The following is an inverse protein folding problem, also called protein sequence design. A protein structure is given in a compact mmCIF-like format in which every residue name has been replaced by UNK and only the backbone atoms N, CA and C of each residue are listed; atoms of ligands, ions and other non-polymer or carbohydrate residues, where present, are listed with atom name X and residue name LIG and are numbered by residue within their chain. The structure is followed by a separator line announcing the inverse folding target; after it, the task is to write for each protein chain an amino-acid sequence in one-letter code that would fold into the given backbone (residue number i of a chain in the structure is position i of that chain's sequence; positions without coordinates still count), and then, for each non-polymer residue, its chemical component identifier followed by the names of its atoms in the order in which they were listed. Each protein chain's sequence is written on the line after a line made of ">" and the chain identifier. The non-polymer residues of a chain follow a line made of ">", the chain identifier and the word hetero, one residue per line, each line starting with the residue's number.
data_IF_672018684732
#
_entry.id   IF_672018684732
#
_cell.length_a   1.000
_cell.length_b   1.000
_cell.length_c   1.000
_cell.angle_alpha   90.00
_cell.angle_beta   90.00
_cell.angle_gamma   90.00
#
_symmetry.space_group_name_H-M   'P 1'
#
loop_
_entity.id
_entity.type
_entity.pdbx_description
1 polymer ?
#
# COMPACT_ATOMS: atom_id res chain seq x y z
N UNK A 1 2.90 29.39 -27.20
CA UNK A 1 2.35 28.01 -26.82
C UNK A 1 2.33 26.75 -27.02
N UNK A 2 3.08 25.69 -27.21
CA UNK A 2 2.81 24.53 -27.45
C UNK A 2 1.52 23.94 -26.52
N UNK A 3 0.61 23.83 -27.02
CA UNK A 3 -0.18 22.89 -25.78
C UNK A 3 0.23 21.55 -25.65
N UNK A 4 0.73 21.24 -24.45
CA UNK A 4 1.18 19.42 -24.91
C UNK A 4 -0.06 18.58 -24.60
N UNK A 5 -0.27 18.05 -25.15
CA UNK A 5 -1.74 17.26 -25.14
C UNK A 5 -1.38 15.72 -25.26
N UNK A 6 -1.68 14.53 -24.18
CA UNK A 6 -1.01 13.01 -23.97
C UNK A 6 -2.08 12.62 -25.29
N UNK A 7 -2.14 11.32 -25.84
CA UNK A 7 -3.27 10.40 -26.43
C UNK A 7 -3.86 9.56 -25.52
N UNK A 8 -5.05 10.30 -25.12
CA UNK A 8 -6.05 9.98 -24.62
C UNK A 8 -6.49 8.14 -24.60
N UNK A 9 -6.43 7.89 -26.50
CA UNK A 9 -7.22 6.68 -26.53
C UNK A 9 -5.64 5.61 -26.77
N UNK A 10 -4.67 5.95 -26.75
CA UNK A 10 -3.41 5.07 -26.52
C UNK A 10 -3.28 5.11 -24.98
N UNK A 11 -3.37 5.58 -24.06
CA UNK A 11 -3.95 5.50 -22.90
C UNK A 11 -4.43 4.56 -22.17
N UNK A 12 -5.78 4.74 -22.89
CA UNK A 12 -7.01 4.45 -22.12
C UNK A 12 -7.06 3.04 -22.85
N UNK A 13 -6.67 2.06 -24.00
CA UNK A 13 -6.11 1.16 -24.62
C UNK A 13 -5.17 0.53 -23.98
N UNK A 14 -3.91 0.89 -23.64
CA UNK A 14 -3.31 0.23 -22.61
C UNK A 14 -3.47 -0.04 -21.10
N UNK A 15 -3.93 0.59 -20.65
CA UNK A 15 -5.21 0.35 -19.32
C UNK A 15 -5.71 -0.99 -19.12
N UNK A 16 -6.58 -0.48 -20.68
CA UNK A 16 -7.49 -1.72 -20.44
C UNK A 16 -7.09 -3.18 -20.83
N UNK A 17 -5.77 -3.06 -21.62
CA UNK A 17 -4.37 -4.12 -22.19
C UNK A 17 -4.17 -5.01 -21.44
N UNK A 18 -3.50 -4.26 -20.29
CA UNK A 18 -2.88 -4.41 -18.99
C UNK A 18 -4.13 -4.91 -18.25
N UNK A 19 -5.31 -4.74 -18.07
CA UNK A 19 -6.32 -5.15 -17.00
C UNK A 19 -7.17 -6.47 -17.84
N UNK A 20 -6.28 -6.97 -18.94
CA UNK A 20 -6.72 -8.27 -19.17
C UNK A 20 -5.81 -9.44 -18.91
N UNK A 21 -4.37 -8.94 -18.10
CA UNK A 21 -3.40 -10.02 -17.96
C UNK A 21 -3.47 -10.20 -16.10
N UNK A 22 -3.53 -11.50 -15.65
CA UNK A 22 -3.43 -11.68 -14.56
C UNK A 22 -5.17 -12.31 -14.26
N UNK A 23 -5.85 -12.48 -14.90
CA UNK A 23 -7.46 -12.65 -14.97
C UNK A 23 -7.25 -14.53 -14.42
N UNK A 24 -7.97 -14.69 -13.23
CA UNK A 24 -8.98 -16.04 -12.98
C UNK A 24 -9.67 -16.61 -13.66
N UNK A 25 -9.80 -17.67 -13.14
CA UNK A 25 -10.95 -18.49 -14.52
C UNK A 25 -11.96 -18.08 -14.18
N UNK A 26 -12.78 -17.25 -12.94
CA UNK A 26 -13.82 -16.44 -13.11
C UNK A 26 -13.82 -15.42 -13.52
N UNK A 27 -12.95 -14.92 -14.14
CA UNK A 27 -12.56 -13.67 -14.84
C UNK A 27 -12.05 -12.20 -13.69
N UNK A 28 -11.58 -12.56 -12.81
CA UNK A 28 -11.52 -11.59 -11.72
C UNK A 28 -9.94 -11.31 -11.98
N UNK A 29 -9.12 -10.20 -11.80
CA UNK A 29 -8.23 -9.86 -11.76
C UNK A 29 -7.24 -10.39 -10.45
N UNK A 30 -6.15 -10.68 -10.59
CA UNK A 30 -5.81 -11.46 -9.59
C UNK A 30 -4.00 -11.49 -10.31
N UNK A 31 -3.82 -10.27 -10.14
CA UNK A 31 -2.38 -10.08 -10.75
C UNK A 31 -1.18 -9.95 -9.37
N UNK A 32 -0.61 -10.87 -8.29
CA UNK A 32 -0.24 -11.20 -7.64
C UNK A 32 1.05 -10.79 -8.24
N UNK A 33 1.89 -10.38 -7.23
CA UNK A 33 3.63 -10.12 -7.29
C UNK A 33 4.45 -11.67 -7.66
N UNK A 34 5.21 -11.33 -8.97
CA UNK A 34 5.94 -12.36 -9.40
C UNK A 34 5.29 -13.03 -9.73
N UNK A 35 4.19 -13.47 -9.88
CA UNK A 35 3.09 -14.68 -10.58
C UNK A 35 2.73 -14.69 -11.92
N UNK A 36 2.29 -15.20 -12.32
CA UNK A 36 3.01 -15.43 -14.26
C UNK A 36 2.03 -14.68 -14.85
N UNK A 37 1.19 -13.98 -14.06
CA UNK A 37 0.15 -12.80 -14.62
C UNK A 37 0.84 -11.69 -14.59
N UNK A 38 1.81 -11.40 -13.25
CA UNK A 38 2.46 -10.16 -12.94
C UNK A 38 3.54 -10.56 -14.07
N UNK A 39 3.90 -11.34 -14.68
CA UNK A 39 4.86 -11.79 -15.53
C UNK A 39 4.68 -10.99 -17.06
N UNK A 40 3.14 -11.40 -17.80
CA UNK A 40 2.52 -10.82 -18.49
C UNK A 40 2.65 -9.61 -18.21
N UNK A 41 2.02 -9.18 -17.59
CA UNK A 41 1.68 -7.59 -17.12
C UNK A 41 3.54 -6.63 -17.48
N UNK A 42 4.17 -7.37 -16.67
CA UNK A 42 5.69 -6.38 -17.11
C UNK A 42 6.33 -6.74 -18.30
N UNK A 43 5.77 -7.99 -18.44
CA UNK A 43 6.48 -8.16 -20.51
C UNK A 43 5.76 -6.68 -20.63
N UNK A 44 4.36 -6.72 -21.36
CA UNK A 44 3.54 -5.51 -21.53
C UNK A 44 4.10 -4.60 -21.53
N UNK A 45 4.33 -3.59 -20.10
CA UNK A 45 5.08 -2.27 -20.16
C UNK A 45 6.12 -2.42 -20.20
N UNK A 46 6.79 -3.46 -20.08
CA UNK A 46 8.73 -3.14 -20.56
C UNK A 46 8.65 -3.25 -22.74
N UNK A 47 7.44 -4.12 -23.06
CA UNK A 47 7.35 -3.71 -24.71
C UNK A 47 6.74 -2.14 -24.94
N UNK A 48 5.54 -1.87 -24.36
CA UNK A 48 5.79 -0.06 -24.19
C UNK A 48 6.70 0.78 -23.76
N UNK A 49 7.87 0.55 -22.74
CA UNK A 49 8.95 1.22 -22.68
C UNK A 49 9.49 1.38 -23.78
N UNK A 50 9.61 0.09 -24.73
CA UNK A 50 10.83 -0.10 -25.57
C UNK A 50 10.32 0.27 -26.82
N UNK A 51 9.03 0.48 -26.89
CA UNK A 51 8.56 1.08 -27.80
C UNK A 51 8.71 2.59 -28.13
N UNK A 52 8.50 3.09 -26.99
CA UNK A 52 8.87 4.54 -26.76
C UNK A 52 10.21 4.69 -26.63
N UNK A 53 10.99 3.70 -26.72
CA UNK A 53 12.61 4.23 -27.30
C UNK A 53 13.30 4.03 -26.44
N UNK A 54 12.79 3.60 -24.65
CA UNK A 54 13.23 3.63 -23.28
C UNK A 54 14.34 2.59 -23.33
N UNK A 55 15.51 3.13 -22.39
CA UNK A 55 16.46 2.19 -21.71
C UNK A 55 15.41 1.80 -20.93
N UNK A 56 15.50 0.24 -20.75
CA UNK A 56 14.49 -0.87 -19.72
C UNK A 56 15.83 -1.41 -18.70
N UNK A 57 15.59 -0.63 -17.60
CA UNK A 57 16.60 -1.53 -16.91
C UNK A 57 15.59 -2.45 -15.26
N UNK A 58 15.98 -3.35 -14.99
CA UNK A 58 15.52 -4.61 -14.15
C UNK A 58 16.56 -4.26 -12.57
N UNK A 59 16.00 -4.00 -11.75
CA UNK A 59 16.73 -4.13 -10.16
C UNK A 59 16.24 -5.47 -9.46
N UNK A 60 17.40 -5.70 -8.88
CA UNK A 60 17.46 -7.02 -8.00
C UNK A 60 16.30 -7.48 -7.30
N UNK A 61 15.53 -6.46 -7.06
CA UNK A 61 14.08 -7.40 -6.10
C UNK A 61 13.13 -6.86 -7.55
N UNK A 62 13.13 -6.79 -8.20
CA UNK A 62 12.46 -6.90 -10.15
C UNK A 62 11.81 -5.36 -10.22
N UNK A 63 12.11 -4.40 -9.47
CA UNK A 63 11.69 -3.13 -10.38
C UNK A 63 12.16 -2.70 -11.13
N UNK A 64 11.45 -1.95 -12.25
CA UNK A 64 11.34 -1.98 -13.51
C UNK A 64 11.44 -0.19 -13.77
N UNK A 65 12.46 -0.12 -14.50
CA UNK A 65 12.63 1.34 -14.88
C UNK A 65 12.83 1.57 -16.25
N UNK A 66 11.99 2.10 -17.06
CA UNK A 66 11.79 2.88 -18.21
C UNK A 66 13.03 4.45 -18.16
N UNK A 67 14.10 4.06 -18.90
CA UNK A 67 14.80 5.48 -18.73
C UNK A 67 15.01 6.56 -20.29
N UNK A 68 14.51 7.57 -20.09
CA UNK A 68 14.63 8.66 -21.28
C UNK A 68 16.13 9.23 -20.74
N UNK A 69 16.90 9.48 -21.22
CA UNK A 69 17.95 10.20 -21.19
C UNK A 69 18.86 10.69 -22.52
N UNK A 70 19.22 11.91 -22.72
CA UNK A 70 20.05 12.20 -23.75
C UNK A 70 21.40 13.20 -23.61
N UNK A 71 22.44 12.90 -24.56
CA UNK A 71 23.99 13.48 -24.35
C UNK A 71 23.71 14.62 -23.09
N UNK A 72 22.92 15.82 -23.19
CA UNK A 72 22.67 17.11 -22.83
C UNK A 72 22.26 16.65 -20.95
N UNK A 73 21.90 15.98 -21.01
CA UNK A 73 21.29 15.99 -20.05
C UNK A 73 21.33 14.39 -18.76
N UNK A 74 22.06 13.80 -19.47
CA UNK A 74 22.35 12.94 -18.42
C UNK A 74 23.28 12.69 -17.03
N UNK A 75 23.62 13.83 -17.32
CA UNK A 75 24.62 13.99 -15.58
C UNK A 75 23.66 14.91 -14.68
N UNK A 76 23.03 14.74 -15.16
CA UNK A 76 21.50 15.44 -14.11
C UNK A 76 21.04 14.36 -13.57
N UNK A 77 20.15 14.75 -11.99
CA UNK A 77 19.39 13.75 -11.32
C UNK A 77 18.03 13.76 -12.15
N UNK A 78 17.49 12.60 -12.60
CA UNK A 78 16.50 12.51 -13.24
C UNK A 78 14.92 12.84 -12.54
N UNK A 79 14.11 13.38 -12.60
CA UNK A 79 12.53 13.24 -12.77
C UNK A 79 11.88 11.80 -12.79
N UNK A 80 11.45 11.07 -11.35
CA UNK A 80 11.28 9.78 -11.62
C UNK A 80 9.23 9.92 -11.67
N UNK A 81 8.69 8.93 -12.35
CA UNK A 81 7.41 8.82 -12.52
C UNK A 81 7.17 7.67 -12.33
N UNK A 82 6.03 7.27 -11.30
CA UNK A 82 5.99 5.37 -11.43
C UNK A 82 5.05 5.28 -10.14
N UNK A 83 4.49 3.64 -10.38
CA UNK A 83 3.60 3.08 -9.45
C UNK A 83 4.33 2.11 -9.36
N UNK A 84 2.96 1.02 -9.68
CA UNK A 84 3.16 -0.41 -9.54
C UNK A 84 1.81 -1.01 -10.33
N UNK A 85 2.31 -2.47 -10.64
CA UNK A 85 1.11 -3.29 -11.52
C UNK A 85 0.86 -4.75 -10.60
N UNK A 86 1.12 -4.64 -9.97
CA UNK A 86 1.03 -6.04 -8.95
C UNK A 86 -0.71 -5.28 -8.32
N UNK A 87 -1.80 -6.37 -8.05
CA UNK A 87 -2.86 -6.22 -7.55
C UNK A 87 -3.45 -7.05 -6.59
N UNK A 88 -3.99 -6.33 -6.02
CA UNK A 88 -5.24 -7.18 -5.11
C UNK A 88 -5.82 -8.70 -5.53
N UNK A 89 -6.40 -9.09 -4.97
CA UNK A 89 -7.24 -10.28 -5.40
C UNK A 89 -8.86 -9.46 -6.00
N UNK A 90 -9.17 -9.74 -7.22
CA UNK A 90 -10.55 -8.88 -7.89
C UNK A 90 -10.26 -7.55 -7.62
N UNK A 91 -9.43 -7.00 -8.44
CA UNK A 91 -8.69 -5.88 -8.77
C UNK A 91 -9.30 -5.05 -9.73
N UNK A 92 -9.63 -3.69 -9.47
CA UNK A 92 -10.06 -2.52 -10.55
C UNK A 92 -8.50 -2.50 -11.53
N UNK A 93 -8.75 -1.86 -12.65
CA UNK A 93 -7.91 -1.94 -13.80
C UNK A 93 -7.15 -0.56 -13.42
N UNK A 94 -7.09 0.07 -12.50
CA UNK A 94 -7.03 1.46 -12.58
C UNK A 94 -5.70 1.63 -11.94
N UNK A 95 -5.74 0.54 -10.24
CA UNK A 95 -4.84 0.61 -9.23
C UNK A 95 -3.25 0.46 -9.49
N UNK A 96 -2.87 1.77 -9.52
CA UNK A 96 -1.49 1.31 -9.66
C UNK A 96 -0.80 1.23 -10.97
N UNK A 97 -1.39 0.60 -11.98
CA UNK A 97 -1.01 0.43 -13.50
C UNK A 97 -1.82 1.77 -13.90
N UNK A 98 -2.35 2.63 -13.40
CA UNK A 98 -2.64 4.09 -14.12
C UNK A 98 -1.43 4.91 -13.76
N UNK A 99 -1.02 4.81 -12.99
CA UNK A 99 0.50 5.55 -12.57
C UNK A 99 1.58 4.98 -13.44
N UNK A 100 2.07 3.90 -13.76
CA UNK A 100 2.76 3.61 -14.65
C UNK A 100 2.95 3.73 -16.32
N UNK A 101 1.29 3.73 -16.57
CA UNK A 101 1.05 3.65 -17.80
C UNK A 101 1.33 4.82 -18.48
N UNK A 102 0.85 5.61 -17.28
CA UNK A 102 0.41 7.27 -17.54
C UNK A 102 1.93 7.65 -17.96
N UNK A 103 3.11 7.60 -16.78
CA UNK A 103 4.41 7.62 -16.63
C UNK A 103 4.96 7.41 -18.44
N UNK A 104 4.48 6.41 -18.65
CA UNK A 104 5.03 5.66 -20.42
C UNK A 104 4.46 7.17 -21.19
N UNK A 105 3.18 6.90 -21.13
CA UNK A 105 2.63 7.72 -22.22
C UNK A 105 2.92 9.53 -21.91
N UNK A 106 3.05 10.12 -21.06
CA UNK A 106 4.31 11.20 -20.89
C UNK A 106 5.25 11.49 -21.50
N UNK A 107 5.96 10.22 -21.25
CA UNK A 107 7.71 10.07 -22.51
C UNK A 107 6.89 9.95 -23.42
N UNK A 108 6.54 8.95 -24.17
CA UNK A 108 6.02 9.33 -25.58
C UNK A 108 5.71 10.14 -25.75
N UNK A 109 4.73 11.08 -25.86
CA UNK A 109 3.73 12.61 -25.80
C UNK A 109 5.26 13.27 -26.14
N UNK A 110 5.89 13.91 -25.42
CA UNK A 110 7.02 14.86 -25.10
C UNK A 110 8.02 14.59 -26.28
N UNK A 111 8.59 13.11 -26.67
CA UNK A 111 9.49 12.46 -27.70
C UNK A 111 8.39 12.39 -29.05
N UNK A 112 7.93 11.80 -29.31
CA UNK A 112 6.63 12.56 -30.25
C UNK A 112 6.68 14.01 -30.85
N UNK A 113 6.54 14.88 -29.92
CA UNK A 113 6.07 16.10 -29.99
C UNK A 113 7.64 16.92 -29.94
N UNK A 114 8.65 16.07 -30.24
CA UNK A 114 10.27 16.86 -30.05
C UNK A 114 10.75 17.78 -28.76
N UNK A 115 10.24 17.61 -28.07
CA UNK A 115 10.22 18.35 -26.27
C UNK A 115 11.48 17.21 -25.93
N UNK A 116 12.45 18.10 -25.41
CA UNK A 116 13.86 18.15 -24.67
C UNK A 116 13.88 18.28 -23.35
N UNK A 117 13.86 17.23 -22.54
CA UNK A 117 13.27 17.75 -20.96
C UNK A 117 14.84 18.17 -20.56
N UNK A 118 14.92 19.15 -19.30
CA UNK A 118 16.20 19.44 -19.26
C UNK A 118 16.99 18.39 -18.42
N UNK A 119 16.28 17.48 -17.75
CA UNK A 119 16.79 16.57 -16.60
C UNK A 119 15.77 15.02 -17.39
N UNK A 120 16.83 13.61 -17.32
CA UNK A 120 16.39 12.62 -17.49
C UNK A 120 14.73 12.67 -17.15
N UNK A 121 14.24 11.54 -18.03
CA UNK A 121 12.92 11.37 -16.94
C UNK A 121 12.78 9.54 -17.05
N UNK A 122 12.25 8.73 -16.12
CA UNK A 122 12.31 7.77 -15.50
C UNK A 122 11.22 7.10 -15.14
N UNK A 123 10.55 6.23 -15.80
CA UNK A 123 8.85 5.69 -15.64
C UNK A 123 9.43 4.39 -14.82
N UNK A 124 8.95 3.98 -13.45
CA UNK A 124 9.49 3.31 -12.98
C UNK A 124 8.07 2.38 -12.49
N UNK A 125 8.19 0.79 -12.07
CA UNK A 125 6.80 0.00 -11.68
C UNK A 125 7.96 -0.90 -10.24
N UNK A 126 7.39 -0.54 -9.28
CA UNK A 126 7.98 -1.24 -7.97
C UNK A 126 7.00 -2.62 -7.85
N UNK A 127 8.07 -3.46 -7.28
CA UNK A 127 7.94 -4.78 -6.94
C UNK A 127 6.51 -4.60 -5.93
N UNK A 128 5.46 -5.82 -5.58
CA UNK A 128 4.26 -6.08 -4.60
C UNK A 128 4.49 -5.00 -3.64
N UNK A 129 3.94 -4.11 -4.02
CA UNK A 129 3.64 -2.65 -3.81
C UNK A 129 2.14 -3.14 -2.17
N UNK A 130 1.30 -4.54 -2.96
CA UNK A 130 -0.30 -4.31 -2.41
C UNK A 130 0.08 -5.25 -1.59
N UNK A 131 1.26 -6.25 -1.11
CA UNK A 131 1.75 -7.00 -0.13
C UNK A 131 1.03 -8.19 0.11
N UNK A 132 0.15 -8.36 -0.71
CA UNK A 132 -0.82 -9.23 -0.87
C UNK A 132 -0.39 -11.10 -0.99
N UNK A 133 0.54 -10.91 -1.54
CA UNK A 133 1.53 -12.31 -1.39
C UNK A 133 2.33 -12.51 -0.92
N UNK A 134 3.59 -11.85 -0.91
CA UNK A 134 4.53 -11.55 -0.05
C UNK A 134 4.55 -9.89 1.27
N UNK A 135 4.70 -10.22 2.40
CA UNK A 135 4.90 -8.88 3.39
C UNK A 135 6.33 -8.50 3.29
N UNK A 136 6.42 -7.54 3.72
CA UNK A 136 5.87 -6.19 3.91
C UNK A 136 5.05 -5.83 2.16
N UNK A 137 4.20 -4.63 2.73
CA UNK A 137 3.43 -3.96 1.54
C UNK A 137 4.31 -3.26 1.09
N UNK A 138 4.47 -2.17 -0.38
CA UNK A 138 5.58 -1.38 -0.94
C UNK A 138 6.93 -1.84 -0.66
N UNK A 139 7.07 -3.02 -1.19
CA UNK A 139 8.12 -3.85 -0.69
C UNK A 139 9.00 -3.16 -1.57
N UNK A 140 9.29 -3.36 -2.71
CA UNK A 140 10.04 -2.67 -4.27
C UNK A 140 10.39 -1.02 -4.10
N UNK A 141 9.54 -0.68 -3.42
CA UNK A 141 9.82 0.74 -3.31
C UNK A 141 10.50 1.16 -1.97
N UNK A 142 10.60 0.16 -0.75
CA UNK A 142 10.75 0.19 0.32
C UNK A 142 12.37 -0.02 0.78
N UNK A 143 12.67 -1.39 -0.72
CA UNK A 143 13.36 -1.56 -0.73
C UNK A 143 14.57 -0.81 -1.83
N UNK A 144 14.21 -0.37 -2.70
CA UNK A 144 15.15 0.81 -3.38
C UNK A 144 15.14 2.08 -2.44
N UNK A 145 14.57 2.33 -1.14
CA UNK A 145 14.48 3.68 -0.80
C UNK A 145 15.84 3.43 0.51
N UNK A 146 16.23 2.34 0.91
CA UNK A 146 17.50 1.31 1.78
C UNK A 146 16.51 0.91 2.91
N UNK A 147 15.19 0.92 3.20
CA UNK A 147 14.33 0.80 4.26
C UNK A 147 14.04 -0.51 4.76
N UNK A 148 14.60 -1.54 3.54
CA UNK A 148 14.80 -3.32 3.61
C UNK A 148 15.58 -3.41 2.66
N UNK A 149 16.74 -4.53 3.13
CA UNK A 149 17.54 -4.86 2.76
C UNK A 149 16.86 -6.23 1.22
N UNK A 150 17.99 -6.09 -0.02
CA UNK A 150 17.33 -6.54 -0.76
C UNK A 150 17.27 -8.33 -0.51
N UNK A 151 18.52 -8.58 0.24
CA UNK A 151 18.28 -9.99 0.74
C UNK A 151 17.17 -10.60 1.71
N UNK A 152 16.62 -9.50 2.38
CA UNK A 152 15.79 -10.16 3.16
C UNK A 152 14.27 -9.93 2.33
N UNK A 153 14.17 -9.16 1.16
CA UNK A 153 13.01 -9.02 0.66
C UNK A 153 12.58 -10.21 -0.49
N UNK A 154 14.45 -10.71 -0.60
CA UNK A 154 14.24 -12.13 -1.30
C UNK A 154 14.06 -13.06 -1.21
N UNK A 155 13.90 -13.44 0.34
CA UNK A 155 13.65 -14.17 1.32
C UNK A 155 12.72 -14.45 1.36
N UNK A 156 11.53 -13.27 1.19
CA UNK A 156 10.34 -13.30 1.57
C UNK A 156 9.36 -14.56 0.84
N UNK A 157 8.59 -14.98 2.06
CA UNK A 157 7.99 -16.59 1.74
C UNK A 157 6.64 -15.77 1.57
N UNK A 158 5.97 -16.23 0.60
CA UNK A 158 4.57 -16.30 0.23
C UNK A 158 3.33 -16.40 0.95
N UNK A 159 2.03 -16.12 1.10
CA UNK A 159 0.67 -16.83 1.37
C UNK A 159 0.85 -18.39 0.72
N UNK A 160 1.42 -18.30 -0.06
CA UNK A 160 1.41 -19.68 -0.86
C UNK A 160 2.82 -20.37 -0.72
N UNK A 161 3.73 -20.13 0.40
CA UNK A 161 4.99 -21.18 0.64
C UNK A 161 6.12 -20.69 -0.55
N UNK A 162 5.35 -19.93 -1.39
CA UNK A 162 6.85 -19.54 -2.92
C UNK A 162 8.21 -18.49 -1.88
N UNK A 163 9.12 -18.55 -2.56
CA UNK A 163 10.13 -17.42 -2.27
C UNK A 163 10.18 -16.48 -3.25
N UNK A 164 10.17 -15.05 -2.72
CA UNK A 164 10.12 -13.78 -3.65
C UNK A 164 10.99 -13.95 -5.10
N UNK A 165 12.57 -14.14 -4.30
CA UNK A 165 13.47 -14.12 -5.29
C UNK A 165 13.54 -15.52 -5.97
N UNK A 166 13.10 -16.59 -5.61
CA UNK A 166 12.76 -17.80 -6.61
C UNK A 166 11.77 -17.62 -7.94
N UNK A 167 10.76 -16.79 -7.23
CA UNK A 167 9.89 -16.57 -8.42
C UNK A 167 10.13 -15.38 -9.40
N UNK A 168 10.74 -14.27 -8.78
CA UNK A 168 11.60 -13.31 -9.87
C UNK A 168 12.27 -13.79 -10.55
N UNK A 169 12.77 -15.09 -10.39
CA UNK A 169 14.36 -15.78 -11.39
C UNK A 169 13.24 -16.73 -12.18
N UNK A 170 12.30 -17.05 -11.58
CA UNK A 170 11.14 -17.94 -12.64
C UNK A 170 10.89 -16.89 -14.23
N UNK A 171 10.23 -16.13 -13.01
CA UNK A 171 9.54 -15.17 -13.99
C UNK A 171 10.62 -14.34 -15.11
N UNK A 172 11.49 -14.46 -14.81
CA UNK A 172 12.71 -13.67 -15.34
C UNK A 172 12.76 -12.13 -15.36
N UNK A 173 13.05 -12.22 -13.73
CA UNK A 173 12.57 -10.17 -13.80
C UNK A 173 13.60 -10.25 -11.89
N UNK A 174 14.07 -11.22 -12.17
CA UNK A 174 15.77 -10.55 -11.24
C UNK A 174 16.35 -10.00 -11.83
N UNK A 175 16.54 -8.57 -11.90
CA UNK A 175 17.28 -8.10 -12.23
C UNK A 175 19.49 -8.05 -11.26
N UNK A 176 19.57 -7.05 -12.30
CA UNK A 176 21.65 -7.46 -11.54
C UNK A 176 21.78 -6.12 -10.90
N UNK A 177 20.77 -5.01 -11.36
CA UNK A 177 21.33 -3.62 -10.74
C UNK A 177 20.75 -3.44 -9.23
N UNK A 178 21.70 -2.79 -8.42
CA UNK A 178 21.33 -2.60 -6.89
C UNK A 178 20.00 -1.72 -6.78
N UNK A 179 18.95 -2.31 -6.14
CA UNK A 179 18.17 -0.72 -5.98
C UNK A 179 18.63 0.52 -5.39
N UNK A 180 17.76 1.32 -5.90
CA UNK A 180 18.66 2.59 -5.16
C UNK A 180 19.47 2.97 -6.60
N UNK A 181 19.95 2.86 -7.46
CA UNK A 181 20.84 2.88 -8.56
C UNK A 181 20.86 4.48 -8.92
N UNK A 182 19.06 5.19 -9.24
CA UNK A 182 19.18 6.02 -9.72
C UNK A 182 18.58 6.96 -8.07
N UNK A 183 19.21 7.79 -8.07
CA UNK A 183 18.82 9.28 -6.76
C UNK A 183 18.03 10.06 -7.62
N UNK A 184 16.45 10.09 -7.65
CA UNK A 184 15.58 11.32 -8.67
C UNK A 184 15.92 12.75 -7.35
N UNK A 185 15.69 13.28 -8.42
CA UNK A 185 15.72 15.17 -8.42
C UNK A 185 13.98 15.11 -8.10
N UNK A 186 13.38 14.20 -7.97
CA UNK A 186 12.18 13.88 -7.64
C UNK A 186 11.16 12.95 -7.97
N UNK A 187 9.91 12.71 -7.38
CA UNK A 187 9.14 11.20 -7.49
C UNK A 187 7.93 12.13 -7.68
N UNK A 188 6.85 11.55 -8.73
CA UNK A 188 5.19 11.80 -8.86
C UNK A 188 4.91 10.71 -9.12
N UNK A 189 3.76 10.65 -8.36
CA UNK A 189 3.12 9.15 -8.99
C UNK A 189 1.39 9.87 -9.24
N UNK A 190 1.32 9.59 -10.07
CA UNK A 190 -0.60 9.38 -10.39
C UNK A 190 -1.00 8.17 -10.18
N UNK A 191 -2.26 8.70 -9.23
CA UNK A 191 -2.80 7.48 -8.57
C UNK A 191 -4.30 8.07 -8.15
N UNK A 192 -5.22 6.78 -8.25
CA UNK A 192 -6.26 7.23 -8.26
C UNK A 192 -6.60 7.13 -6.91
N UNK A 193 -8.23 7.86 -6.68
CA UNK A 193 -8.00 8.22 -4.91
C UNK A 193 -8.65 7.10 -4.15
N UNK A 194 -9.13 5.89 -4.88
CA UNK A 194 -9.61 4.66 -3.42
C UNK A 194 -10.33 4.88 -2.72
N UNK A 195 -10.92 6.24 -2.78
CA UNK A 195 -11.98 6.75 -1.61
C UNK A 195 -13.03 7.82 -2.68
N UNK A 196 -14.12 8.36 -1.41
CA UNK A 196 -15.61 9.23 -1.89
C UNK A 196 -15.46 10.23 -2.44
N UNK A 197 -14.52 10.89 -1.72
CA UNK A 197 -14.06 12.49 -1.42
C UNK A 197 -14.16 13.59 -2.67
N UNK A 198 -13.09 12.56 -3.18
CA UNK A 198 -13.39 13.99 -5.04
C UNK A 198 -14.28 13.20 -5.71
N UNK A 199 -14.94 12.23 -5.52
CA UNK A 199 -15.98 12.11 -6.76
C UNK A 199 -17.02 12.93 -5.68
N UNK A 200 -17.44 12.88 -4.42
CA UNK A 200 -18.52 13.65 -4.02
C UNK A 200 -18.54 15.06 -4.24
N UNK A 201 -16.99 15.48 -4.04
CA UNK A 201 -16.78 16.73 -4.47
C UNK A 201 -16.70 17.56 -5.55
N UNK A 202 -16.99 16.47 -6.43
CA UNK A 202 -16.71 16.46 -8.38
C UNK A 202 -15.26 17.46 -8.50
N UNK A 203 -14.31 16.80 -7.70
CA UNK A 203 -12.73 17.31 -8.19
C UNK A 203 -12.21 16.40 -9.16
N UNK A 204 -11.75 16.48 -9.66
CA UNK A 204 -11.37 15.49 -10.89
C UNK A 204 -9.82 14.90 -10.78
N UNK A 205 -9.00 16.45 -10.26
CA UNK A 205 -7.52 16.42 -9.94
C UNK A 205 -7.40 16.67 -8.31
N UNK A 206 -6.60 16.13 -7.53
CA UNK A 206 -5.67 16.73 -6.41
C UNK A 206 -4.42 16.47 -6.19
N UNK A 207 -3.84 17.36 -5.73
CA UNK A 207 -2.41 17.44 -5.34
C UNK A 207 -2.41 16.74 -3.76
N UNK A 208 -1.69 15.75 -3.53
CA UNK A 208 -1.30 14.85 -2.18
C UNK A 208 -0.59 15.35 -1.40
N UNK A 209 -0.75 16.25 -0.39
CA UNK A 209 0.47 17.26 0.38
C UNK A 209 0.91 16.36 1.56
N UNK A 210 0.34 15.69 1.99
CA UNK A 210 0.82 14.38 2.68
C UNK A 210 0.53 13.04 2.65
N UNK A 211 1.43 11.73 3.42
CA UNK A 211 0.48 10.82 3.73
C UNK A 211 -0.01 10.94 5.52
N UNK A 212 -0.71 10.13 5.75
CA UNK A 212 -0.74 10.10 7.12
C UNK A 212 -0.44 8.89 7.71
N UNK A 213 -0.06 9.37 9.10
CA UNK A 213 0.70 8.33 9.92
C UNK A 213 -0.27 7.18 10.18
N UNK A 214 0.57 5.78 10.30
CA UNK A 214 -0.09 4.27 10.73
C UNK A 214 0.18 4.21 12.25
N UNK A 215 -0.40 3.92 12.80
CA UNK A 215 -0.64 2.77 14.01
C UNK A 215 -1.35 1.53 14.03
N UNK A 216 -0.49 0.52 14.08
CA UNK A 216 -1.31 -0.86 14.06
C UNK A 216 -0.93 -1.87 15.12
N UNK A 217 -1.73 -1.95 16.01
CA UNK A 217 -1.63 -2.87 17.14
C UNK A 217 -2.37 -4.29 17.08
N UNK A 218 -1.84 -5.32 17.45
CA UNK A 218 -2.86 -6.25 17.77
C UNK A 218 -2.98 -6.18 19.49
N UNK A 219 -4.29 -6.62 19.73
CA UNK A 219 -4.48 -6.38 21.18
C UNK A 219 -5.59 -7.66 21.70
N UNK A 220 -4.93 -8.65 22.87
CA UNK A 220 -5.25 -9.57 23.35
C UNK A 220 -5.96 -8.94 24.64
N UNK A 221 -7.50 -9.48 24.47
CA UNK A 221 -8.23 -9.24 26.03
C UNK A 221 -8.28 -10.77 26.66
N UNK A 222 -7.88 -10.71 27.78
CA UNK A 222 -7.90 -12.09 28.84
C UNK A 222 -9.66 -12.17 29.94
N UNK A 223 -10.44 -12.85 29.67
CA UNK A 223 -11.54 -12.96 30.71
C UNK A 223 -11.53 -14.14 31.26
N UNK A 224 -13.02 -14.90 31.46
CA UNK A 224 -13.33 -16.02 31.91
C UNK A 224 -14.31 -16.77 31.15
N UNK A 225 -14.34 -17.73 30.26
CA UNK A 225 -15.28 -18.86 29.91
C UNK A 225 -16.55 -19.25 31.18
N UNK A 226 -17.47 -18.91 30.89
CA UNK A 226 -18.65 -19.29 31.32
C UNK A 226 -19.76 -18.97 30.84
N UNK A 227 -20.92 -20.12 31.28
CA UNK A 227 -21.57 -20.77 30.76
C UNK A 227 -22.67 -19.06 30.89
N UNK A 228 -23.08 -18.59 29.21
CA UNK A 228 -23.88 -17.79 29.07
C UNK A 228 -25.26 -17.75 30.11
N UNK A 229 -26.11 -18.03 30.18
CA UNK A 229 -27.44 -18.53 30.75
C UNK A 229 -27.58 -18.44 32.56
N UNK A 230 -26.28 -18.81 32.59
CA UNK A 230 -26.37 -19.21 34.00
C UNK A 230 -25.12 -18.31 34.76
N UNK A 231 -24.44 -17.03 34.11
CA UNK A 231 -23.25 -16.77 34.79
C UNK A 231 -23.98 -14.86 35.27
N UNK A 232 -24.44 -14.64 36.64
CA UNK A 232 -25.36 -13.63 36.03
C UNK A 232 -23.86 -12.17 35.90
N UNK A 233 -24.76 -11.40 35.68
CA UNK A 233 -24.00 -9.68 34.78
C UNK A 233 -22.67 -9.62 36.05
N UNK A 234 -22.82 -9.60 37.11
CA UNK A 234 -22.19 -8.98 37.91
C UNK A 234 -20.82 -9.83 37.76
N UNK A 235 -21.31 -10.74 37.80
CA UNK A 235 -19.78 -12.23 37.59
C UNK A 235 -18.94 -12.11 36.42
N UNK A 236 -19.18 -12.03 35.35
CA UNK A 236 -19.37 -11.70 34.13
C UNK A 236 -17.44 -11.07 34.11
N UNK A 237 -16.79 -12.25 33.27
CA UNK A 237 -15.37 -11.29 32.97
C UNK A 237 -15.28 -11.18 31.10
N UNK A 238 -15.89 -10.73 30.36
CA UNK A 238 -16.27 -10.53 29.56
C UNK A 238 -15.04 -10.26 28.25
N UNK A 239 -14.30 -10.97 27.90
CA UNK A 239 -13.14 -10.46 27.22
C UNK A 239 -13.90 -9.94 25.67
N UNK A 240 -14.78 -10.33 25.50
CA UNK A 240 -15.68 -10.29 24.29
C UNK A 240 -16.74 -8.31 23.96
N UNK A 241 -17.01 -8.56 25.43
CA UNK A 241 -17.67 -7.24 25.65
C UNK A 241 -16.69 -6.19 26.09
N UNK A 242 -15.44 -6.43 26.10
CA UNK A 242 -14.50 -5.37 26.33
C UNK A 242 -13.54 -4.80 25.18
N UNK A 243 -13.47 -6.18 24.23
CA UNK A 243 -13.43 -5.65 22.90
C UNK A 243 -14.18 -4.43 22.18
N UNK A 244 -15.60 -5.08 22.27
CA UNK A 244 -16.59 -4.05 21.66
C UNK A 244 -16.33 -2.72 22.12
N UNK A 245 -16.03 -2.74 23.44
CA UNK A 245 -16.10 -1.27 23.97
C UNK A 245 -14.66 -0.57 23.66
N UNK A 246 -13.86 -1.04 23.29
CA UNK A 246 -12.72 -0.53 22.30
C UNK A 246 -12.83 0.16 20.82
N UNK A 247 -13.43 -0.84 20.28
CA UNK A 247 -14.21 -0.52 19.32
C UNK A 247 -14.90 0.53 19.00
N UNK A 248 -15.42 0.62 19.86
CA UNK A 248 -16.52 1.69 20.13
C UNK A 248 -15.86 3.12 20.53
N UNK A 249 -14.82 3.07 21.48
CA UNK A 249 -13.92 4.23 21.77
C UNK A 249 -13.49 4.50 20.98
N UNK A 250 -12.45 3.65 20.21
CA UNK A 250 -12.01 4.25 18.65
C UNK A 250 -12.79 5.30 17.88
N UNK A 251 -14.13 4.81 17.63
CA UNK A 251 -14.68 5.56 16.84
C UNK A 251 -15.28 6.32 17.44
N UNK A 252 -15.50 6.47 18.46
CA UNK A 252 -15.46 8.03 19.59
C UNK A 252 -14.74 9.18 19.26
N UNK A 253 -13.33 8.24 19.51
CA UNK A 253 -11.96 9.03 19.40
C UNK A 253 -12.29 10.01 17.40
N UNK A 254 -12.69 8.95 16.57
CA UNK A 254 -12.36 9.51 15.23
C UNK A 254 -13.55 10.61 14.77
N UNK A 255 -14.76 10.15 15.54
CA UNK A 255 -15.83 11.44 15.74
C UNK A 255 -15.30 12.83 16.27
N UNK A 256 -14.58 13.11 17.62
CA UNK A 256 -14.20 13.77 18.40
C UNK A 256 -13.37 14.56 17.46
N UNK A 257 -12.34 13.92 16.58
CA UNK A 257 -11.40 14.69 15.37
C UNK A 257 -11.69 15.46 14.38
N UNK A 258 -13.24 15.68 14.00
CA UNK A 258 -13.53 15.89 12.95
C UNK A 258 -13.33 15.22 11.85
N UNK A 259 -13.29 14.08 11.75
CA UNK A 259 -12.33 13.06 10.56
C UNK A 259 -11.36 13.10 10.26
N UNK A 260 -10.28 13.68 11.22
CA UNK A 260 -9.46 13.86 11.09
C UNK A 260 -8.23 12.33 11.53
N UNK A 261 -9.11 11.87 12.52
CA UNK A 261 -8.25 10.25 12.52
C UNK A 261 -9.27 9.14 12.12
N UNK A 262 -8.82 8.22 11.81
CA UNK A 262 -9.92 7.14 11.26
C UNK A 262 -8.79 6.07 12.01
N UNK A 263 -9.81 5.03 12.49
CA UNK A 263 -9.68 4.39 13.09
C UNK A 263 -10.83 2.73 12.71
N UNK A 264 -9.64 1.33 12.71
CA UNK A 264 -10.76 -0.10 12.15
C UNK A 264 -9.86 -0.79 13.03
N UNK A 265 -11.02 -1.51 13.10
CA UNK A 265 -10.93 -3.05 13.94
C UNK A 265 -11.41 -3.93 12.62
N UNK A 266 -10.44 -4.36 12.06
CA UNK A 266 -10.61 -5.35 10.80
C UNK A 266 -10.48 -6.70 11.14
N UNK A 267 -10.03 -6.97 12.08
CA UNK A 267 -9.95 -8.55 12.30
C UNK A 267 -10.36 -8.55 13.72
N UNK A 268 -11.25 -9.80 14.10
CA UNK A 268 -11.37 -10.32 15.64
C UNK A 268 -11.78 -11.74 15.60
N UNK A 269 -10.96 -12.13 16.68
CA UNK A 269 -11.21 -13.56 17.05
C UNK A 269 -11.59 -13.77 18.27
N UNK A 270 -12.89 -14.34 18.77
CA UNK A 270 -12.82 -15.28 19.72
C UNK A 270 -12.19 -16.63 20.66
N UNK A 271 -12.07 -16.65 21.82
CA UNK A 271 -12.33 -17.73 22.44
C UNK A 271 -13.06 -18.45 23.71
N UNK A 272 -13.92 -19.36 23.02
CA UNK A 272 -13.91 -20.49 22.38
C UNK A 272 -14.72 -20.45 21.25
N UNK A 273 -15.26 -19.50 20.74
CA UNK A 273 -16.52 -19.02 20.04
C UNK A 273 -17.63 -20.07 19.89
N UNK A 274 -17.98 -19.66 20.84
CA UNK A 274 -19.49 -20.65 20.99
C UNK A 274 -20.87 -19.85 21.47
N UNK A 275 -21.79 -19.86 21.26
CA UNK A 275 -23.18 -18.85 21.10
C UNK A 275 -23.55 -18.88 22.59
N UNK A 276 -23.02 -20.24 23.19
CA UNK A 276 -23.35 -20.07 24.94
C UNK A 276 -22.38 -19.79 26.03
N UNK A 277 -21.29 -19.15 25.17
CA UNK A 277 -19.94 -19.32 26.32
C UNK A 277 -19.41 -17.98 26.38
N UNK A 278 -19.29 -17.35 27.45
CA UNK A 278 -18.83 -15.71 27.60
C UNK A 278 -17.32 -16.31 26.95
N UNK A 279 -17.07 -14.80 26.05
CA UNK A 279 -15.63 -15.25 25.85
C UNK A 279 -14.63 -15.37 27.04
N UNK A 280 -13.57 -16.10 26.83
CA UNK A 280 -12.83 -16.17 27.62
C UNK A 280 -11.23 -15.25 27.30
N UNK A 281 -11.13 -15.10 26.05
CA UNK A 281 -10.54 -14.01 25.16
C UNK A 281 -10.53 -13.38 23.69
N UNK A 282 -10.36 -12.42 23.58
CA UNK A 282 -10.65 -11.80 22.55
C UNK A 282 -8.77 -11.51 21.89
N UNK A 283 -8.49 -11.48 20.34
CA UNK A 283 -7.88 -10.87 19.45
C UNK A 283 -7.81 -10.02 18.86
N UNK A 284 -7.64 -8.91 18.47
CA UNK A 284 -8.50 -8.25 17.32
C UNK A 284 -6.93 -7.18 17.13
N UNK A 285 -7.03 -6.26 15.91
CA UNK A 285 -6.55 -5.43 15.80
C UNK A 285 -6.96 -4.18 15.31
N UNK A 286 -6.26 -3.04 15.81
CA UNK A 286 -6.14 -1.50 16.55
C UNK A 286 -5.45 -1.12 14.91
N UNK A 287 -6.53 -0.55 13.91
CA UNK A 287 -5.56 0.30 12.94
C UNK A 287 -6.08 1.76 13.28
N UNK A 288 -5.43 2.55 13.55
CA UNK A 288 -5.45 4.02 13.73
C UNK A 288 -4.02 5.27 13.16
N UNK A 289 -4.99 5.86 12.00
CA UNK A 289 -4.26 6.52 11.31
C UNK A 289 -4.48 8.67 11.89
N UNK A 290 -3.72 9.17 11.25
CA UNK A 290 -3.99 10.60 11.62
C UNK A 290 -2.80 11.07 10.78
N UNK A 291 -3.51 12.33 10.19
CA UNK A 291 -2.22 13.08 8.78
C UNK A 291 -1.07 13.55 9.97
N UNK A 292 -1.37 13.93 11.23
CA UNK A 292 0.01 14.60 12.26
C UNK A 292 0.24 13.36 13.25
N UNK A 293 1.98 13.89 13.51
CA UNK A 293 2.56 13.03 14.00
C UNK A 293 2.15 13.43 15.88
N UNK A 294 1.75 14.34 15.69
CA UNK A 294 1.42 14.70 17.16
C UNK A 294 0.41 14.01 18.22
N UNK A 295 -0.75 13.99 16.79
CA UNK A 295 -2.21 13.46 17.37
C UNK A 295 -2.34 12.08 17.21
N UNK A 296 -1.36 11.44 16.08
CA UNK A 296 -1.26 10.14 16.26
C UNK A 296 -0.87 10.00 17.49
N UNK A 297 0.54 10.40 18.04
CA UNK A 297 0.81 10.34 19.63
C UNK A 297 -0.44 10.36 20.11
N UNK A 298 -1.03 11.65 20.25
CA UNK A 298 -2.29 11.42 21.44
C UNK A 298 -3.01 10.55 21.05
N UNK A 299 -3.44 9.78 20.30
CA UNK A 299 -4.71 8.96 19.87
C UNK A 299 -3.92 7.41 20.27
N UNK A 300 -2.69 7.09 20.19
CA UNK A 300 -1.82 6.22 20.77
C UNK A 300 -2.01 5.70 21.81
N UNK A 301 -1.58 7.18 22.91
CA UNK A 301 -1.80 7.23 24.32
C UNK A 301 -2.86 7.09 24.67
N UNK A 302 -3.81 7.66 24.64
CA UNK A 302 -5.64 7.17 24.59
C UNK A 302 -5.91 6.12 24.79
N UNK A 303 -5.95 5.77 23.60
CA UNK A 303 -6.03 4.02 23.50
C UNK A 303 -5.34 3.14 24.62
N UNK A 304 -4.22 3.31 25.27
CA UNK A 304 -3.38 2.66 25.90
C UNK A 304 -3.71 3.34 27.37
N UNK A 305 -4.13 4.31 27.46
CA UNK A 305 -5.37 4.89 29.26
C UNK A 305 -6.75 4.57 28.92
N UNK A 306 -7.42 4.22 27.83
CA UNK A 306 -8.39 3.58 27.82
C UNK A 306 -8.30 1.60 28.28
N UNK A 307 -7.35 1.39 27.80
CA UNK A 307 -6.65 -0.35 28.19
C UNK A 307 -6.54 -0.59 29.41
N UNK A 308 -5.93 0.95 30.05
CA UNK A 308 -5.56 0.37 31.49
C UNK A 308 -6.81 0.58 32.19
N UNK A 309 -7.91 1.29 32.11
CA UNK A 309 -9.14 1.46 32.09
C UNK A 309 -9.88 0.25 32.45
N UNK A 310 -10.13 -0.15 31.18
CA UNK A 310 -10.48 -1.68 30.93
C UNK A 310 -10.16 -2.72 32.05
N UNK A 311 -9.13 -2.75 32.10
CA UNK A 311 -8.44 -3.57 33.08
C UNK A 311 -8.70 -3.62 34.22
N UNK A 312 -9.53 -2.21 34.94
CA UNK A 312 -9.84 -2.20 36.19
C UNK A 312 -11.62 -2.12 36.36
N UNK A 313 -12.07 -1.41 35.33
CA UNK A 313 -13.29 -1.51 35.23
C UNK A 313 -14.80 -3.24 34.94
N UNK A 314 -13.66 -3.73 34.01
CA UNK A 314 -14.23 -5.51 33.39
C UNK A 314 -13.32 -6.35 34.19
N UNK A 315 -12.36 -5.79 34.98
CA UNK A 315 -11.64 -7.13 35.11
C UNK A 315 -10.83 -7.79 34.60
N UNK A 316 -10.67 -7.60 33.45
CA UNK A 316 -9.59 -8.37 32.23
C UNK A 316 -7.95 -8.17 32.53
N UNK A 317 -7.35 -9.00 31.58
CA UNK A 317 -6.23 -8.69 31.45
C UNK A 317 -5.89 -8.36 29.77
N UNK A 318 -4.97 -7.32 29.49
CA UNK A 318 -4.62 -6.41 28.01
C UNK A 318 -3.18 -6.30 27.69
N UNK A 319 -2.93 -7.57 26.75
CA UNK A 319 -1.98 -7.32 26.54
C UNK A 319 -1.81 -6.43 24.64
N UNK A 320 -0.82 -6.18 24.69
CA UNK A 320 -0.55 -5.13 22.74
C UNK A 320 0.65 -5.71 22.92
N UNK A 321 0.67 -5.67 21.44
CA UNK A 321 1.66 -5.73 20.67
C UNK A 321 1.79 -4.56 19.36
N UNK A 322 2.70 -4.03 19.13
CA UNK A 322 2.59 -2.93 18.53
C UNK A 322 2.85 -4.18 16.62
N UNK A 323 2.75 -3.73 15.41
CA UNK A 323 2.74 -4.38 14.27
C UNK A 323 3.20 -3.61 13.46
N UNK A 324 2.37 -1.97 13.28
CA UNK A 324 3.04 -1.19 12.58
C UNK A 324 3.53 0.36 13.06
N UNK A 325 4.40 0.81 12.62
CA UNK A 325 4.56 2.08 12.80
C UNK A 325 5.11 3.05 12.28
N UNK A 326 4.32 4.14 11.53
CA UNK A 326 5.01 5.26 10.31
C UNK A 326 4.20 6.12 10.59
N UNK A 327 5.29 7.15 10.63
CA UNK A 327 4.99 8.54 10.56
C UNK A 327 4.22 9.16 9.50
N UNK A 328 3.57 10.13 9.59
CA UNK A 328 2.87 10.78 8.94
C UNK A 328 3.95 11.36 7.70
N UNK A 329 3.97 11.92 6.01
CA UNK A 329 5.18 12.55 5.55
C UNK A 329 4.73 13.57 4.69
N UNK A 330 4.85 14.88 5.22
CA UNK A 330 4.59 16.23 4.20
C UNK A 330 5.43 16.48 3.19
N UNK A 331 4.92 16.49 2.04
CA UNK A 331 5.34 16.01 0.66
C UNK A 331 5.82 17.83 0.50
N UNK A 332 6.82 17.77 -0.79
CA UNK A 332 7.51 18.87 -0.96
C UNK A 332 6.59 19.58 -1.44
N UNK A 333 6.56 21.23 -0.50
CA UNK A 333 5.67 22.47 -0.92
C UNK A 333 5.84 22.91 -1.98
N UNK A 334 7.11 22.72 -2.87
CA UNK A 334 7.56 23.53 -4.51
C UNK A 334 6.99 22.51 -5.49
N UNK A 335 6.74 20.98 -5.07
CA UNK A 335 6.66 19.92 -6.32
C UNK A 335 4.82 19.74 -5.93
N UNK A 336 4.34 20.00 -4.61
CA UNK A 336 2.81 20.22 -4.89
C UNK A 336 2.21 21.54 -5.20
#
# INVERSE_FOLDING_TARGET
>A
HIMLSINEERLLERINALGETGKDADGRRVRLAASDGDKDGRDMIVSWMKDAGLEVVVDRIGNIFGIWETPENRDKAPLMVGSHIDSVIDAGKYDGCYGVIAGIEVIKTLKEQGYVPERPIVTGAFTNEEGVRYAPDMMGSLVYAGGLSAEEALAAVGTDGTILGEELKRIGYEGTVEPGFIKPYAFIELHIEQGPIMDVEGVQIGAVENLQGISWQRITIEGAANHAGTTPTALRIDAGLAAAKVNVFLRERCLQSNGKTVATVGCIEFEPNAVNVIPSKAVFTADVRNPDETKLKEEEQALADYLKELEKTDKVRIHTERLVRFEPVLFDEGIV
#
